data_IF_340844526986
#
_entry.id   IF_340844526986
#
_cell.length_a   1.000
_cell.length_b   1.000
_cell.length_c   1.000
_cell.angle_alpha   90.00
_cell.angle_beta   90.00
_cell.angle_gamma   90.00
#
_symmetry.space_group_name_H-M   'P 1'
#
loop_
_entity.id
_entity.type
_entity.pdbx_description
1 polymer ?
#
# COMPACT_ATOMS: atom_id res chain seq x y z
N UNK A 1 1.48 20.88 -26.86
CA UNK A 1 0.68 19.80 -27.23
C UNK A 1 0.79 18.58 -25.56
N UNK A 2 1.89 18.75 -25.01
CA UNK A 2 1.80 17.69 -23.70
C UNK A 2 1.41 18.05 -22.56
N UNK A 3 1.07 19.31 -22.23
CA UNK A 3 0.46 19.85 -21.06
C UNK A 3 -0.71 19.18 -20.91
N UNK A 4 -1.74 19.14 -22.29
CA UNK A 4 -2.62 18.94 -22.50
C UNK A 4 -3.30 17.54 -22.14
N UNK A 5 -2.25 16.42 -22.36
CA UNK A 5 -2.36 15.34 -22.19
C UNK A 5 -2.28 14.46 -20.55
N UNK A 6 -0.87 15.42 -19.91
CA UNK A 6 -0.35 14.97 -18.22
C UNK A 6 -1.44 15.71 -17.70
N UNK A 7 -2.02 16.27 -18.03
CA UNK A 7 -3.36 17.13 -17.05
C UNK A 7 -5.05 16.12 -17.31
N UNK A 8 -4.90 15.08 -18.25
CA UNK A 8 -5.86 14.59 -18.39
C UNK A 8 -5.90 13.47 -18.02
N UNK A 9 -4.65 13.16 -17.98
CA UNK A 9 -4.19 11.43 -16.83
C UNK A 9 -4.44 11.67 -15.44
N UNK A 10 -3.90 12.87 -15.06
CA UNK A 10 -3.69 13.61 -13.54
C UNK A 10 -5.11 13.25 -13.09
N UNK A 11 -6.46 13.95 -13.90
CA UNK A 11 -7.65 14.13 -13.83
C UNK A 11 -8.54 12.62 -14.15
N UNK A 12 -8.09 12.09 -14.35
CA UNK A 12 -8.55 10.40 -14.57
C UNK A 12 -7.96 9.35 -13.55
N UNK A 13 -6.69 9.47 -13.41
CA UNK A 13 -6.02 9.04 -12.07
C UNK A 13 -6.80 9.29 -11.01
N UNK A 14 -7.42 10.81 -11.16
CA UNK A 14 -8.08 11.64 -9.18
C UNK A 14 -9.77 10.55 -9.91
N UNK A 15 -10.03 10.86 -10.84
CA UNK A 15 -11.45 10.39 -10.93
C UNK A 15 -11.61 8.78 -10.84
N UNK A 16 -10.89 7.95 -10.96
CA UNK A 16 -11.01 6.67 -10.90
C UNK A 16 -10.84 5.97 -9.59
N UNK A 17 -9.48 7.36 -8.38
CA UNK A 17 -9.64 6.97 -7.23
C UNK A 17 -11.00 7.25 -6.71
N UNK A 18 -11.86 8.57 -7.08
CA UNK A 18 -12.76 9.26 -6.81
C UNK A 18 -14.00 8.17 -6.49
N UNK A 19 -14.24 7.67 -7.58
CA UNK A 19 -15.35 6.21 -8.17
C UNK A 19 -14.97 5.35 -7.08
N UNK A 20 -13.50 4.72 -7.42
CA UNK A 20 -13.59 3.63 -6.23
C UNK A 20 -13.62 3.68 -4.81
N UNK A 21 -13.59 5.03 -4.37
CA UNK A 21 -13.59 5.31 -2.65
C UNK A 21 -15.14 5.99 -2.97
N UNK A 22 -15.44 6.29 -3.64
CA UNK A 22 -17.08 6.74 -3.38
C UNK A 22 -18.52 5.41 -3.57
N UNK A 23 -17.84 4.62 -4.42
CA UNK A 23 -18.71 3.09 -4.46
C UNK A 23 -18.76 2.33 -2.97
N UNK A 24 -17.84 2.41 -2.31
CA UNK A 24 -17.61 1.43 -1.14
C UNK A 24 -17.68 2.00 0.23
N UNK A 25 -18.37 3.06 0.34
CA UNK A 25 -18.75 2.94 2.24
C UNK A 25 -19.49 2.14 2.56
N UNK A 26 -20.60 1.73 1.99
CA UNK A 26 -21.61 0.70 2.26
C UNK A 26 -21.23 -0.71 1.96
N UNK A 27 -20.22 -1.27 1.35
CA UNK A 27 -19.27 -1.94 1.10
C UNK A 27 -17.87 -2.82 2.90
N UNK A 28 -17.54 -2.02 2.64
CA UNK A 28 -16.33 -1.24 3.74
C UNK A 28 -16.92 -1.64 5.04
N UNK A 29 -18.08 -0.58 5.03
CA UNK A 29 -18.67 -0.59 6.32
C UNK A 29 -19.53 -1.80 7.08
N UNK A 30 -20.48 -2.32 5.86
CA UNK A 30 -21.25 -3.28 6.18
C UNK A 30 -21.15 -4.60 5.97
N UNK A 31 -20.01 -4.85 4.77
CA UNK A 31 -19.76 -6.51 4.11
C UNK A 31 -18.55 -6.62 4.96
N UNK A 32 -17.12 -5.73 4.43
CA UNK A 32 -15.95 -6.60 5.11
C UNK A 32 -15.89 -6.96 6.52
N UNK A 33 -16.86 -6.09 7.81
CA UNK A 33 -16.94 -6.85 8.96
C UNK A 33 -17.39 -8.41 9.08
N UNK A 34 -17.87 -8.58 8.13
CA UNK A 34 -18.67 -10.54 8.18
C UNK A 34 -17.90 -11.11 7.33
N UNK A 35 -17.18 -10.77 6.22
CA UNK A 35 -16.10 -11.19 5.57
C UNK A 35 -14.68 -12.05 6.84
N UNK A 36 -14.76 -11.26 7.20
CA UNK A 36 -13.07 -11.28 8.43
C UNK A 36 -14.10 -12.21 9.44
N UNK A 37 -14.98 -11.96 9.89
CA UNK A 37 -15.58 -12.81 10.68
C UNK A 37 -15.82 -14.03 10.18
N UNK A 38 -16.29 -14.67 9.26
CA UNK A 38 -16.28 -15.70 8.87
C UNK A 38 -15.21 -16.30 8.41
N UNK A 39 -13.84 -15.94 7.97
CA UNK A 39 -12.38 -16.15 7.84
C UNK A 39 -11.84 -16.55 9.04
N UNK A 40 -12.77 -15.58 9.99
CA UNK A 40 -12.27 -15.79 11.80
C UNK A 40 -12.55 -17.05 12.36
N UNK A 41 -13.98 -17.00 12.24
CA UNK A 41 -14.75 -18.51 12.41
C UNK A 41 -13.81 -20.42 11.88
N UNK A 42 -13.98 -19.61 10.42
CA UNK A 42 -13.12 -20.66 9.69
C UNK A 42 -12.35 -21.06 10.27
N UNK A 43 -11.06 -20.14 11.28
CA UNK A 43 -9.59 -20.45 11.83
C UNK A 43 -10.18 -21.39 12.91
N UNK A 44 -11.21 -20.90 13.69
CA UNK A 44 -10.95 -21.25 14.64
C UNK A 44 -11.80 -22.82 14.99
N UNK A 45 -12.80 -23.33 13.80
CA UNK A 45 -13.23 -24.49 13.39
C UNK A 45 -12.09 -25.53 12.57
N UNK A 46 -11.20 -24.86 12.44
CA UNK A 46 -10.27 -25.92 11.69
C UNK A 46 -10.11 -25.90 9.84
N UNK A 47 -10.86 -25.00 9.42
CA UNK A 47 -11.51 -24.96 8.28
C UNK A 47 -11.47 -23.49 7.72
N UNK A 48 -10.02 -23.08 7.92
CA UNK A 48 -9.73 -21.87 7.41
C UNK A 48 -9.24 -21.74 5.85
N UNK A 49 -8.47 -22.53 6.06
CA UNK A 49 -8.45 -22.77 4.40
C UNK A 49 -9.75 -22.80 3.50
N UNK A 50 -10.85 -23.32 3.53
CA UNK A 50 -12.01 -23.42 2.92
C UNK A 50 -12.82 -21.80 2.98
N UNK A 51 -13.07 -21.59 4.40
CA UNK A 51 -13.40 -19.92 4.80
C UNK A 51 -12.69 -18.86 3.47
N UNK A 52 -11.47 -19.13 3.75
CA UNK A 52 -10.65 -18.08 2.91
C UNK A 52 -10.95 -17.95 1.20
N UNK A 53 -11.06 -19.81 0.81
CA UNK A 53 -11.50 -19.71 -0.13
C UNK A 53 -12.91 -19.44 -1.37
N UNK A 54 -13.68 -19.36 0.38
CA UNK A 54 -15.23 -19.00 -0.09
C UNK A 54 -15.59 -17.62 -0.28
N UNK A 55 -15.01 -16.92 0.89
CA UNK A 55 -14.99 -15.49 0.74
C UNK A 55 -14.33 -15.14 -0.36
N UNK A 56 -13.12 -15.19 -0.35
CA UNK A 56 -12.62 -15.18 -1.97
C UNK A 56 -13.10 -15.16 -3.07
N UNK A 57 -13.72 -16.41 -3.44
CA UNK A 57 -14.71 -16.70 -4.42
C UNK A 57 -16.06 -15.82 -4.65
N UNK A 58 -16.80 -16.11 -3.84
CA UNK A 58 -17.98 -14.49 -3.63
C UNK A 58 -17.18 -13.12 -3.82
N UNK A 59 -16.84 -12.90 -3.43
CA UNK A 59 -16.15 -11.64 -2.78
C UNK A 59 -15.53 -11.02 -4.50
N UNK A 60 -14.03 -11.67 -4.64
CA UNK A 60 -13.18 -11.69 -5.76
C UNK A 60 -14.36 -11.53 -7.27
N UNK A 61 -15.33 -12.32 -7.27
CA UNK A 61 -16.16 -11.85 -8.93
C UNK A 61 -16.71 -10.93 -8.66
N UNK A 62 -17.64 -10.55 -7.26
CA UNK A 62 -18.48 -9.44 -6.93
C UNK A 62 -17.55 -7.71 -7.00
N UNK A 63 -17.12 -7.79 -6.00
CA UNK A 63 -16.32 -6.28 -6.26
C UNK A 63 -15.41 -6.51 -7.46
N UNK A 64 -14.73 -7.08 -7.89
CA UNK A 64 -13.96 -7.04 -9.51
C UNK A 64 -15.10 -6.91 -10.06
N UNK A 65 -15.99 -7.74 -10.36
CA UNK A 65 -17.18 -7.08 -11.60
C UNK A 65 -17.94 -6.12 -11.25
N UNK A 66 -17.98 -5.00 -10.11
CA UNK A 66 -19.24 -4.19 -9.97
C UNK A 66 -17.96 -2.81 -10.03
N UNK A 67 -16.86 -2.46 -9.66
CA UNK A 67 -15.70 -1.97 -9.43
C UNK A 67 -14.58 -2.44 -11.02
N UNK A 68 -15.26 -3.41 -11.40
CA UNK A 68 -14.10 -3.53 -12.78
C UNK A 68 -15.04 -3.25 -13.63
N UNK A 69 -16.10 -3.63 -13.93
CA UNK A 69 -17.27 -3.77 -14.85
C UNK A 69 -17.59 -1.78 -15.38
N UNK A 70 -17.27 -0.56 -14.29
CA UNK A 70 -16.99 0.57 -14.71
C UNK A 70 -16.05 1.10 -14.81
N UNK A 71 -14.92 0.31 -14.09
CA UNK A 71 -13.78 0.97 -14.06
C UNK A 71 -12.68 0.33 -15.65
N UNK A 72 -12.98 -0.88 -16.08
CA UNK A 72 -12.90 -1.83 -17.42
C UNK A 72 -13.08 -1.23 -18.99
N UNK A 73 -14.25 -0.38 -18.70
CA UNK A 73 -14.55 0.19 -19.86
C UNK A 73 -13.74 1.65 -20.14
N UNK A 74 -13.46 2.19 -19.12
CA UNK A 74 -12.23 3.33 -19.05
C UNK A 74 -10.93 3.23 -19.01
N UNK A 75 -10.20 2.21 -18.43
CA UNK A 75 -9.46 1.78 -18.25
C UNK A 75 -8.33 0.46 -18.90
N UNK A 76 -9.37 0.23 -19.52
CA UNK A 76 -8.89 -1.08 -20.51
C UNK A 76 -8.32 -0.54 -21.65
N UNK A 77 -9.28 0.69 -22.19
CA UNK A 77 -9.20 1.17 -23.28
C UNK A 77 -7.72 2.48 -23.29
N UNK A 78 -7.34 2.66 -21.94
CA UNK A 78 -5.92 3.44 -21.52
C UNK A 78 -4.90 1.79 -21.00
N UNK A 79 -4.22 1.66 -22.36
CA UNK A 79 -3.23 0.53 -22.12
C UNK A 79 -1.79 1.15 -21.42
N UNK A 80 -2.02 2.23 -20.51
CA UNK A 80 -1.21 2.76 -20.13
C UNK A 80 -0.78 2.91 -18.50
N UNK A 81 -2.57 2.26 -18.14
CA UNK A 81 -1.97 2.19 -16.75
C UNK A 81 -1.75 0.47 -16.29
N UNK A 82 -0.51 -0.01 -15.78
CA UNK A 82 -0.44 -0.95 -15.31
C UNK A 82 -0.60 -1.78 -13.82
N UNK A 83 -1.05 -0.84 -13.10
CA UNK A 83 -1.10 -1.39 -11.79
C UNK A 83 -2.36 -0.79 -11.15
N UNK A 84 -3.86 -1.55 -10.37
CA UNK A 84 -4.54 -0.55 -9.39
C UNK A 84 -4.15 -1.61 -8.25
N UNK A 85 -4.57 -1.07 -7.35
CA UNK A 85 -4.06 -1.94 -5.53
C UNK A 85 -4.79 -1.21 -4.54
N UNK A 86 -6.00 -1.62 -4.12
CA UNK A 86 -6.79 -1.58 -3.02
C UNK A 86 -6.15 -2.45 -1.90
N UNK A 87 -5.82 -1.58 -0.80
CA UNK A 87 -5.47 -1.80 0.60
C UNK A 87 -6.26 -1.82 1.62
N UNK A 88 -6.53 -2.83 2.08
CA UNK A 88 -7.47 -2.43 4.07
C UNK A 88 -6.14 -3.20 5.01
N UNK A 89 -5.95 -1.62 5.91
CA UNK A 89 -5.09 -2.46 6.48
C UNK A 89 -6.42 -1.87 8.44
N UNK A 90 -6.24 -2.35 9.55
CA UNK A 90 -6.58 -2.73 10.27
C UNK A 90 -6.20 -3.48 11.59
N UNK A 91 -7.00 -3.30 12.76
CA UNK A 91 -6.61 -4.70 13.65
C UNK A 91 -8.45 -5.72 13.40
N UNK A 92 -8.19 -6.01 11.96
CA UNK A 92 -9.40 -6.48 11.57
C UNK A 92 -9.99 -7.73 12.62
N UNK A 93 -8.86 -8.20 13.49
CA UNK A 93 -9.36 -9.45 14.32
C UNK A 93 -10.00 -8.94 15.25
N UNK A 94 -9.63 -8.00 16.10
CA UNK A 94 -10.00 -7.60 17.17
C UNK A 94 -9.08 -8.20 18.26
N UNK A 95 -7.92 -8.51 17.85
CA UNK A 95 -7.00 -9.32 18.66
C UNK A 95 -6.37 -8.16 19.59
N UNK A 96 -6.21 -7.23 19.11
CA UNK A 96 -5.23 -6.35 20.15
C UNK A 96 -5.92 -5.33 21.24
N UNK A 97 -7.57 -5.15 21.15
CA UNK A 97 -8.20 -5.03 22.04
C UNK A 97 -8.15 -3.33 22.09
N UNK A 98 -7.37 -2.79 21.43
CA UNK A 98 -7.24 -1.07 20.89
C UNK A 98 -8.41 -0.57 20.15
N UNK A 99 -8.67 0.78 20.10
CA UNK A 99 -9.15 1.37 19.53
C UNK A 99 -8.57 1.60 18.05
N UNK A 100 -8.73 0.07 17.22
CA UNK A 100 -8.15 0.32 15.82
C UNK A 100 -8.61 0.56 14.87
N UNK A 101 -7.51 2.25 14.24
CA UNK A 101 -8.03 2.99 13.45
C UNK A 101 -8.14 2.37 12.05
N UNK A 102 -9.53 1.67 10.79
CA UNK A 102 -9.05 1.63 9.85
C UNK A 102 -8.61 2.35 8.59
N UNK A 103 -7.36 1.81 8.39
CA UNK A 103 -6.58 2.50 6.74
C UNK A 103 -7.12 1.79 5.95
N UNK A 104 -7.99 2.51 4.62
CA UNK A 104 -7.77 2.45 2.96
C UNK A 104 -7.26 2.99 2.11
N UNK A 105 -6.52 2.53 1.15
CA UNK A 105 -5.82 2.58 0.63
C UNK A 105 -6.43 2.28 -1.03
N UNK A 106 -6.48 3.08 -1.98
CA UNK A 106 -6.38 2.82 -3.59
C UNK A 106 -5.19 3.48 -4.14
N UNK A 107 -4.42 2.78 -5.03
CA UNK A 107 -3.33 3.05 -5.76
C UNK A 107 -3.28 2.69 -7.51
N UNK A 108 -3.02 3.25 -7.71
CA UNK A 108 -2.32 3.18 -9.50
C UNK A 108 -1.01 3.50 -9.59
N UNK A 109 -0.83 2.74 -10.73
CA UNK A 109 0.32 3.24 -11.54
C UNK A 109 0.35 3.01 -13.34
N UNK A 110 0.62 4.39 -13.71
CA UNK A 110 0.65 4.76 -14.97
C UNK A 110 1.78 4.83 -15.71
N UNK A 111 2.25 4.37 -16.36
CA UNK A 111 3.14 4.08 -17.56
C UNK A 111 3.40 5.75 -18.21
N UNK A 112 4.57 6.32 -18.11
CA UNK A 112 4.80 7.46 -18.89
C UNK A 112 5.73 6.48 -19.97
N UNK A 113 6.86 6.23 -19.63
CA UNK A 113 7.60 5.83 -20.61
C UNK A 113 8.31 4.45 -20.23
N UNK A 114 8.81 3.45 -21.34
CA UNK A 114 9.16 2.32 -21.18
C UNK A 114 10.28 1.76 -22.11
N UNK A 115 10.93 1.30 -21.53
CA UNK A 115 12.32 0.35 -23.37
C UNK A 115 12.28 -0.98 -22.31
N UNK A 116 13.45 -1.70 -23.22
CA UNK A 116 13.72 -2.66 -22.19
C UNK A 116 14.15 -2.53 -21.11
N UNK A 117 14.64 -1.72 -20.12
CA UNK A 117 15.85 -1.47 -19.26
C UNK A 117 15.22 -0.32 -18.49
N UNK A 118 14.03 0.60 -18.99
CA UNK A 118 13.93 1.86 -18.04
C UNK A 118 12.41 1.64 -18.15
N UNK A 119 11.82 2.22 -17.26
CA UNK A 119 10.46 2.40 -16.54
C UNK A 119 10.24 3.52 -15.83
N UNK A 120 9.59 4.29 -16.49
CA UNK A 120 9.41 5.93 -16.16
C UNK A 120 7.69 5.86 -15.60
N UNK A 121 7.20 5.79 -14.53
CA UNK A 121 5.64 6.22 -13.88
C UNK A 121 5.39 7.08 -13.23
N UNK A 122 4.11 7.72 -13.34
CA UNK A 122 3.47 8.13 -12.41
C UNK A 122 2.71 6.62 -11.61
N UNK A 123 2.61 7.39 -10.12
CA UNK A 123 1.57 6.20 -9.30
C UNK A 123 1.14 7.33 -8.59
N UNK A 124 0.00 7.85 -8.44
CA UNK A 124 -1.23 7.96 -7.15
C UNK A 124 -1.80 7.56 -6.16
N UNK A 125 -2.09 7.79 -5.58
CA UNK A 125 -3.03 7.17 -4.17
C UNK A 125 -3.97 7.81 -3.73
N UNK A 126 -5.00 7.41 -2.98
CA UNK A 126 -5.63 7.98 -1.80
C UNK A 126 -5.33 7.38 -0.39
N UNK A 127 -5.43 7.51 0.39
CA UNK A 127 -5.48 7.11 1.79
C UNK A 127 -6.58 7.52 2.67
N UNK A 128 -7.29 6.98 2.82
CA UNK A 128 -8.30 7.13 3.99
C UNK A 128 -7.78 6.49 5.44
N UNK A 129 -7.85 7.46 6.63
CA UNK A 129 -7.21 6.92 7.77
C UNK A 129 -8.05 7.96 9.30
N UNK A 130 -8.17 7.00 10.32
CA UNK A 130 -8.88 7.98 10.93
C UNK A 130 -10.04 9.26 10.36
N UNK A 131 -10.76 8.93 9.86
CA UNK A 131 -11.61 9.80 8.56
C UNK A 131 -11.03 11.19 7.90
N UNK A 132 -9.18 10.99 7.56
CA UNK A 132 -8.99 11.96 6.99
C UNK A 132 -8.16 10.98 5.71
N UNK A 133 -8.14 11.87 4.57
CA UNK A 133 -8.11 11.65 3.23
C UNK A 133 -6.67 12.30 3.09
N UNK A 134 -5.74 11.62 2.75
CA UNK A 134 -3.67 11.99 1.99
C UNK A 134 -4.13 11.48 0.23
N UNK A 135 -4.36 12.78 0.08
CA UNK A 135 -3.62 12.50 -1.68
C UNK A 135 -2.18 12.29 -1.79
N UNK A 136 -1.73 11.38 -2.65
CA UNK A 136 -0.16 11.50 -2.84
C UNK A 136 0.00 11.16 -4.35
N UNK A 137 0.60 12.05 -5.16
CA UNK A 137 1.02 12.03 -6.37
C UNK A 137 2.99 11.93 -6.41
N UNK A 138 2.86 11.04 -6.98
CA UNK A 138 4.31 10.75 -7.39
C UNK A 138 4.88 10.21 -8.84
N UNK A 139 6.07 10.23 -8.93
CA UNK A 139 7.10 10.44 -10.25
C UNK A 139 8.56 9.37 -10.20
N UNK A 140 8.62 8.02 -10.30
CA UNK A 140 9.51 7.08 -10.33
C UNK A 140 9.83 6.63 -11.94
N UNK A 141 11.54 6.22 -11.02
CA UNK A 141 12.18 5.44 -12.51
C UNK A 141 12.82 3.99 -11.61
N UNK A 142 12.50 3.56 -12.65
CA UNK A 142 13.52 2.10 -12.91
C UNK A 142 13.97 1.52 -13.49
N UNK A 143 15.17 1.02 -13.25
CA UNK A 143 16.22 0.14 -14.37
C UNK A 143 16.46 -0.98 -13.58
N UNK A 144 15.70 -1.90 -14.85
CA UNK A 144 16.20 -3.71 -14.83
C UNK A 144 17.18 -3.78 -15.48
N UNK A 145 18.32 -5.09 -15.05
CA UNK A 145 19.54 -5.12 -15.41
C UNK A 145 18.99 -6.22 -16.78
N UNK A 146 19.70 -6.33 -17.83
CA UNK A 146 19.37 -7.58 -19.18
C UNK A 146 19.31 -8.79 -18.88
N UNK A 147 19.75 -9.11 -17.71
CA UNK A 147 19.10 -10.40 -16.87
C UNK A 147 17.83 -10.70 -16.26
N UNK A 148 17.14 -9.44 -16.26
CA UNK A 148 15.73 -9.32 -16.01
C UNK A 148 15.54 -9.68 -14.53
N UNK A 149 17.11 -9.69 -13.28
CA UNK A 149 17.28 -10.52 -12.33
C UNK A 149 16.92 -9.56 -11.00
N UNK A 150 17.29 -8.09 -11.56
CA UNK A 150 17.28 -6.94 -10.29
C UNK A 150 16.60 -5.54 -10.69
N UNK A 151 16.13 -5.01 -10.11
CA UNK A 151 15.66 -3.18 -10.34
C UNK A 151 16.38 -2.72 -9.56
N UNK A 152 16.65 -1.73 -9.63
CA UNK A 152 16.94 -0.25 -8.95
C UNK A 152 16.04 0.74 -9.75
N UNK A 153 15.63 1.37 -8.32
CA UNK A 153 14.83 2.35 -8.62
C UNK A 153 14.82 4.23 -8.03
N UNK A 154 14.23 4.79 -8.23
CA UNK A 154 14.29 5.90 -7.24
C UNK A 154 12.66 6.57 -7.75
N UNK A 155 12.48 7.41 -6.77
CA UNK A 155 10.94 8.37 -6.59
C UNK A 155 10.81 9.23 -5.89
N UNK A 156 10.20 10.55 -6.78
CA UNK A 156 9.68 11.66 -5.37
C UNK A 156 7.81 11.44 -5.22
N UNK A 157 7.78 11.93 -4.35
CA UNK A 157 5.99 11.84 -4.27
C UNK A 157 5.92 13.46 -3.56
N UNK A 158 4.49 14.20 -3.71
CA UNK A 158 4.20 15.34 -3.20
C UNK A 158 2.74 14.50 -2.67
N UNK A 159 2.56 14.68 -0.80
CA UNK A 159 1.27 14.36 -0.49
C UNK A 159 0.84 15.28 -0.08
N UNK A 160 -0.58 15.54 -0.04
CA UNK A 160 -1.95 16.81 0.50
C UNK A 160 -2.81 15.91 1.30
N UNK A 161 -2.82 16.07 3.08
CA UNK A 161 -4.31 16.10 3.05
C UNK A 161 -5.38 16.79 2.98
N UNK A 162 -6.64 16.56 2.89
CA UNK A 162 -7.47 17.07 1.90
C UNK A 162 -7.96 17.86 3.71
N UNK A 163 -7.93 17.35 4.42
CA UNK A 163 -9.01 17.99 6.00
C UNK A 163 -7.79 19.33 6.65
N UNK A 164 -6.55 18.74 6.87
CA UNK A 164 -5.91 20.04 7.59
C UNK A 164 -4.55 20.47 6.74
N UNK A 165 -4.89 20.21 5.13
CA UNK A 165 -3.99 20.86 4.34
C UNK A 165 -2.81 20.72 4.62
N UNK A 166 -2.17 19.82 5.50
CA UNK A 166 -0.81 19.44 5.33
C UNK A 166 -0.26 18.99 4.67
N UNK A 167 1.11 19.10 3.83
CA UNK A 167 1.84 18.55 3.04
C UNK A 167 2.98 18.52 3.05
N UNK A 168 3.38 17.18 2.16
CA UNK A 168 4.71 16.33 2.44
C UNK A 168 5.44 16.41 1.32
N UNK A 169 6.12 16.41 1.22
CA UNK A 169 7.57 15.69 0.12
C UNK A 169 8.22 14.27 0.82
N UNK A 170 8.26 13.39 -0.48
CA UNK A 170 8.51 12.45 0.08
C UNK A 170 10.01 11.68 -1.18
N UNK A 171 10.83 10.92 -0.89
CA UNK A 171 11.51 10.40 -1.70
C UNK A 171 11.97 9.28 -1.17
N UNK A 172 11.90 8.46 -2.22
CA UNK A 172 12.51 6.94 -1.51
C UNK A 172 13.39 6.33 -3.02
N UNK A 173 14.18 5.30 -3.12
CA UNK A 173 14.99 4.53 -3.36
C UNK A 173 14.71 2.94 -3.42
N UNK A 174 14.74 2.17 -3.96
CA UNK A 174 14.70 0.90 -4.18
C UNK A 174 15.31 -0.25 -4.87
N UNK A 175 15.46 -1.50 -3.98
CA UNK A 175 16.62 -2.78 -4.69
C UNK A 175 15.42 -3.80 -4.71
N UNK A 176 15.25 -4.21 -5.77
CA UNK A 176 14.55 -5.43 -5.61
C UNK A 176 15.18 -6.62 -6.45
N UNK A 177 15.08 -7.86 -5.65
CA UNK A 177 15.10 -8.89 -6.69
C UNK A 177 14.04 -10.10 -6.36
N UNK A 178 14.09 -11.50 -6.97
CA UNK A 178 13.43 -11.92 -6.67
C UNK A 178 13.19 -13.12 -5.00
N UNK A 179 14.85 -12.70 -4.50
CA UNK A 179 15.05 -13.26 -2.74
C UNK A 179 14.11 -12.30 -2.04
N UNK A 180 15.10 -11.12 -2.36
CA UNK A 180 15.56 -9.71 -1.43
C UNK A 180 14.96 -8.40 -1.62
N UNK A 181 14.06 -7.62 -1.52
CA UNK A 181 13.47 -6.45 -1.75
C UNK A 181 14.31 -5.02 -0.75
N UNK A 182 14.62 -4.21 -0.93
CA UNK A 182 14.90 -3.14 0.03
C UNK A 182 14.81 -2.05 -0.24
N UNK A 183 14.11 -0.96 0.40
CA UNK A 183 13.11 0.34 0.20
C UNK A 183 13.63 0.96 1.38
N UNK A 184 13.83 2.58 0.96
CA UNK A 184 14.51 2.93 1.87
C UNK A 184 13.44 5.12 1.53
N UNK A 185 13.08 5.01 2.37
CA UNK A 185 12.33 6.37 1.90
C UNK A 185 13.04 7.97 2.93
N UNK A 186 12.41 8.60 2.40
CA UNK A 186 12.60 10.20 3.48
C UNK A 186 11.41 11.21 3.34
N UNK A 187 10.88 11.42 4.45
CA UNK A 187 10.08 12.77 4.23
C UNK A 187 10.14 13.89 4.73
N UNK A 188 9.80 14.68 4.00
CA UNK A 188 10.06 16.08 4.57
C UNK A 188 8.71 16.55 4.54
N UNK A 189 8.64 16.98 5.88
CA UNK A 189 7.80 18.31 5.84
C UNK A 189 7.37 19.08 4.95
N UNK A 190 5.82 19.94 4.76
CA UNK A 190 6.53 21.34 3.97
C UNK A 190 5.28 22.05 4.82
N UNK A 191 4.46 21.82 5.62
CA UNK A 191 3.91 22.59 6.46
C UNK A 191 3.93 22.21 8.00
N UNK A 192 4.25 23.27 8.40
CA UNK A 192 4.62 23.65 9.75
C UNK A 192 2.95 23.17 10.66
N UNK A 193 2.42 23.71 12.25
CA UNK A 193 1.72 23.58 13.06
C UNK A 193 0.71 24.56 11.92
N UNK A 194 -0.58 23.76 12.06
CA UNK A 194 -1.39 23.84 11.66
C UNK A 194 -2.77 23.65 12.84
N UNK A 195 -3.31 24.84 12.96
CA UNK A 195 -4.80 24.44 14.09
C UNK A 195 -6.02 23.77 12.69
N UNK A 196 -6.62 22.45 13.33
CA UNK A 196 -7.49 21.64 12.80
C UNK A 196 -8.34 21.04 14.15
N UNK A 197 -9.66 21.89 13.97
CA UNK A 197 -11.12 21.63 14.78
C UNK A 197 -10.20 21.87 16.19
N UNK A 198 -9.28 23.12 16.54
CA UNK A 198 -9.15 23.23 17.72
C UNK A 198 -7.87 22.36 18.13
N UNK A 199 -7.32 21.71 17.43
CA UNK A 199 -6.08 20.82 17.59
C UNK A 199 -5.32 21.07 17.00
N UNK A 200 -3.64 21.46 17.48
CA UNK A 200 -2.68 22.32 16.87
C UNK A 200 -2.06 20.74 16.55
N UNK A 201 -1.74 20.39 15.22
CA UNK A 201 -1.31 19.65 14.59
C UNK A 201 0.10 19.96 13.88
N UNK A 202 1.33 19.59 14.27
CA UNK A 202 2.72 19.41 13.16
C UNK A 202 3.21 18.51 12.17
N UNK A 203 3.54 18.62 10.99
CA UNK A 203 3.57 17.54 10.31
C UNK A 203 4.87 17.12 10.93
N UNK A 204 5.25 15.99 10.72
CA UNK A 204 6.34 15.42 10.91
C UNK A 204 7.59 14.91 9.48
N UNK A 205 8.86 15.63 9.87
CA UNK A 205 9.69 14.88 9.17
C UNK A 205 10.60 13.23 9.50
N UNK A 206 10.23 12.40 9.10
CA UNK A 206 10.65 11.57 8.76
C UNK A 206 11.65 10.27 7.52
N UNK A 207 11.98 9.47 8.13
CA UNK A 207 12.06 8.07 7.14
C UNK A 207 11.84 6.82 7.37
N UNK A 208 11.78 6.16 6.77
CA UNK A 208 11.32 4.26 7.07
C UNK A 208 12.54 3.70 5.73
N UNK A 209 12.93 2.48 6.59
CA UNK A 209 13.80 1.38 5.52
C UNK A 209 12.50 -0.04 6.01
N UNK A 210 12.64 -0.38 4.74
CA UNK A 210 11.68 -1.99 4.65
C UNK A 210 12.52 -3.53 3.94
N UNK A 211 13.20 -4.23 4.64
CA UNK A 211 13.35 -5.24 4.14
C UNK A 211 12.42 -6.25 3.74
N UNK A 212 11.96 -7.20 2.41
CA UNK A 212 11.64 -7.95 2.04
C UNK A 212 12.52 -9.57 1.80
N UNK A 213 11.66 -10.50 2.87
CA UNK A 213 12.33 -11.38 1.86
C UNK A 213 11.17 -12.65 1.60
N UNK A 214 11.49 -13.07 -0.12
CA UNK A 214 10.42 -14.03 -0.81
C UNK A 214 10.89 -15.47 0.18
N UNK A 215 9.63 -16.20 0.46
CA UNK A 215 9.89 -17.40 1.14
C UNK A 215 9.79 -18.33 0.12
N UNK A 216 10.65 -19.37 0.03
CA UNK A 216 10.73 -20.21 -1.51
C UNK A 216 9.74 -21.40 -1.53
N UNK A 217 9.18 -21.67 -0.46
CA UNK A 217 8.16 -22.69 0.38
C UNK A 217 6.35 -22.15 -0.33
N UNK A 218 6.41 -21.19 -0.32
CA UNK A 218 4.88 -20.60 -0.50
C UNK A 218 4.61 -19.73 -1.44
N UNK A 219 4.19 -19.83 -2.16
CA UNK A 219 4.18 -19.04 -3.61
C UNK A 219 3.63 -17.79 -3.22
N UNK A 220 3.71 -16.78 -3.88
CA UNK A 220 4.08 -14.73 -3.61
C UNK A 220 3.96 -14.70 -1.72
N UNK A 221 4.34 -15.13 -0.93
CA UNK A 221 4.67 -15.11 0.49
C UNK A 221 5.80 -14.50 0.89
N UNK A 222 5.93 -13.56 1.87
CA UNK A 222 7.38 -13.15 2.36
C UNK A 222 7.26 -12.58 3.56
N UNK A 223 8.26 -12.75 4.04
CA UNK A 223 8.67 -12.41 5.69
C UNK A 223 9.31 -10.49 5.54
N UNK A 224 8.63 -9.93 6.14
CA UNK A 224 9.09 -8.49 6.50
C UNK A 224 9.37 -7.52 7.47
N UNK A 225 10.29 -6.63 7.52
CA UNK A 225 10.54 -5.87 8.65
C UNK A 225 10.52 -4.65 7.77
N UNK A 226 10.04 -3.47 8.64
CA UNK A 226 10.17 -2.42 8.44
C UNK A 226 10.24 -1.12 9.82
N UNK A 227 11.30 -0.56 9.47
CA UNK A 227 11.68 0.62 10.70
C UNK A 227 11.31 2.01 10.27
N UNK A 228 10.34 2.66 11.02
CA UNK A 228 10.32 4.16 10.93
C UNK A 228 10.56 4.79 11.57
N UNK A 229 10.93 6.22 11.52
CA UNK A 229 11.15 7.21 12.18
C UNK A 229 10.55 8.86 12.13
N UNK A 230 9.79 9.15 13.14
CA UNK A 230 9.44 10.42 12.54
C UNK A 230 9.57 11.75 13.42
N UNK A 231 9.91 12.76 13.55
CA UNK A 231 10.31 13.49 14.38
C UNK A 231 10.04 15.35 14.39
N UNK A 232 9.61 16.48 15.19
CA UNK A 232 9.49 17.18 14.44
C UNK A 232 10.92 18.92 14.44
N UNK A 233 12.04 18.00 15.12
CA UNK A 233 13.23 18.46 14.62
C UNK A 233 13.64 19.47 16.16
N UNK A 234 12.33 19.48 17.20
CA UNK A 234 12.74 20.37 18.57
C UNK A 234 12.57 19.41 19.60
N UNK A 235 12.73 18.09 19.31
CA UNK A 235 12.31 17.15 20.61
C UNK A 235 11.75 16.36 20.73
N UNK A 236 10.26 16.34 20.15
CA UNK A 236 9.42 14.98 20.13
C UNK A 236 10.28 14.09 18.74
N UNK A 237 10.45 12.89 19.10
CA UNK A 237 10.66 12.10 18.22
C UNK A 237 9.81 10.59 18.45
N UNK A 238 9.29 9.95 17.11
CA UNK A 238 8.41 8.46 17.85
C UNK A 238 9.08 7.70 16.51
N UNK A 239 9.27 6.20 17.05
CA UNK A 239 9.61 5.26 16.44
C UNK A 239 8.97 3.89 16.37
N UNK A 240 8.64 3.38 15.57
CA UNK A 240 8.03 2.15 14.97
C UNK A 240 8.65 0.79 14.35
N UNK A 241 8.75 -0.45 15.02
CA UNK A 241 9.38 -1.47 14.44
C UNK A 241 8.07 -2.47 14.07
N UNK A 242 8.23 -3.11 12.75
CA UNK A 242 6.73 -3.81 12.20
C UNK A 242 7.80 -5.17 11.88
N UNK A 243 7.37 -6.34 12.11
CA UNK A 243 7.66 -7.53 11.28
C UNK A 243 6.29 -8.11 10.93
N UNK A 244 6.49 -8.82 10.01
CA UNK A 244 5.07 -9.95 9.53
C UNK A 244 5.54 -10.60 8.23
N UNK A 245 4.57 -11.28 7.97
CA UNK A 245 4.32 -12.24 7.05
C UNK A 245 2.95 -11.94 6.26
N UNK A 246 3.57 -11.90 5.11
CA UNK A 246 2.18 -11.57 3.46
C UNK A 246 2.35 -12.92 3.39
N UNK A 247 0.76 -13.12 2.62
CA UNK A 247 0.70 -14.57 2.03
C UNK A 247 -0.38 -14.23 0.96
N UNK A 248 -0.42 -14.48 -0.30
CA UNK A 248 -1.54 -14.54 -1.45
C UNK A 248 -2.14 -15.84 -1.06
N UNK A 249 -3.36 -15.53 -0.76
CA UNK A 249 -4.26 -16.47 -0.42
C UNK A 249 -5.21 -17.03 -1.31
N UNK A 250 -5.30 -16.08 -2.35
CA UNK A 250 -6.23 -16.10 -3.90
C UNK A 250 -5.38 -15.43 -5.07
N UNK A 251 -4.99 -15.88 -5.86
CA UNK A 251 -5.05 -15.02 -7.09
C UNK A 251 -5.28 -13.60 -6.73
N UNK A 252 -3.74 -12.51 -6.65
CA UNK A 252 -4.41 -10.74 -6.70
C UNK A 252 -4.71 -10.63 -5.35
N UNK A 253 -5.11 -11.54 -4.42
CA UNK A 253 -5.30 -11.38 -2.89
C UNK A 253 -3.94 -11.93 -1.62
N UNK A 254 -3.79 -10.36 -1.27
CA UNK A 254 -2.44 -10.74 -0.24
C UNK A 254 -2.94 -10.42 1.15
N UNK A 255 -3.09 -11.42 2.04
CA UNK A 255 -3.32 -11.55 3.40
C UNK A 255 -2.31 -11.24 4.09
N UNK A 256 -2.03 -9.88 5.36
CA UNK A 256 -0.92 -9.73 6.11
C UNK A 256 -1.06 -9.87 6.98
N UNK A 257 -0.32 -10.27 8.58
CA UNK A 257 -0.37 -10.05 9.74
C UNK A 257 1.20 -9.87 10.40
N UNK A 258 1.14 -9.09 10.94
CA UNK A 258 2.51 -8.01 11.60
C UNK A 258 2.02 -7.89 12.98
N UNK A 259 2.99 -7.76 13.84
CA UNK A 259 3.27 -7.23 15.16
C UNK A 259 3.98 -6.10 14.74
N UNK A 260 3.53 -4.93 15.33
CA UNK A 260 4.45 -3.61 15.25
C UNK A 260 4.55 -2.94 16.64
N UNK A 261 5.82 -2.26 17.16
CA UNK A 261 6.36 -1.92 18.21
C UNK A 261 6.34 -0.18 18.01
N UNK A 262 5.70 0.64 18.95
CA UNK A 262 5.77 1.94 18.87
C UNK A 262 6.66 2.30 19.82
N UNK A 263 7.47 3.33 20.29
CA UNK A 263 8.37 4.06 20.99
C UNK A 263 7.16 4.18 22.14
N UNK A 264 7.09 3.76 23.72
CA UNK A 264 6.22 3.81 24.89
C UNK A 264 5.04 3.37 24.63
N UNK A 265 4.54 2.67 23.50
CA UNK A 265 3.54 1.91 23.94
C UNK A 265 3.90 0.20 23.77
N UNK A 266 2.64 -0.74 24.40
CA UNK A 266 2.56 -1.86 23.95
C UNK A 266 2.65 -2.39 22.26
N UNK A 267 3.29 -4.01 22.08
CA UNK A 267 3.45 -4.37 20.72
C UNK A 267 2.18 -5.08 20.25
N UNK A 268 1.11 -4.24 19.08
CA UNK A 268 -0.18 -4.33 18.85
C UNK A 268 0.32 -5.28 17.61
N UNK A 269 -1.15 -6.65 17.36
CA UNK A 269 -0.77 -7.01 16.18
C UNK A 269 -1.73 -6.11 15.02
N UNK A 270 -1.02 -6.52 13.54
CA UNK A 270 -1.81 -5.61 12.90
C UNK A 270 -2.18 -6.26 11.83
N UNK A 271 -3.51 -6.83 11.12
CA UNK A 271 -3.98 -6.94 9.73
C UNK A 271 -4.04 -6.38 8.87
N UNK A 272 -3.70 -7.05 7.43
CA UNK A 272 -3.64 -6.02 5.97
C UNK A 272 -4.09 -7.07 5.32
N UNK A 273 -5.52 -6.67 4.21
CA UNK A 273 -6.04 -7.21 3.17
C UNK A 273 -5.48 -6.21 1.55
N UNK A 274 -4.79 -6.38 1.38
CA UNK A 274 -4.44 -6.33 -0.03
C UNK A 274 -4.98 -6.70 -1.76
N UNK A 275 -5.64 -6.10 -2.18
CA UNK A 275 -6.62 -6.62 -3.82
C UNK A 275 -5.49 -5.98 -4.69
N UNK A 276 -4.88 -6.68 -5.67
CA UNK A 276 -3.81 -5.91 -6.72
C UNK A 276 -4.39 -6.39 -8.19
N UNK A 277 -4.74 -5.58 -8.63
CA UNK A 277 -5.18 -5.94 -10.49
C UNK A 277 -4.23 -5.40 -10.86
N UNK A 278 -2.96 -6.49 -11.74
CA UNK A 278 -2.18 -6.16 -13.10
C UNK A 278 -3.01 -5.72 -14.20
N UNK A 279 -2.81 -4.93 -14.93
CA UNK A 279 -3.17 -3.98 -15.93
C UNK A 279 -2.70 -4.02 -17.55
N UNK A 280 -3.17 -4.44 -18.55
CA UNK A 280 -2.32 -4.18 -19.27
C UNK A 280 -1.52 -5.28 -20.62
N UNK A 281 -2.76 -6.29 -20.40
CA UNK A 281 -2.96 -7.43 -21.05
C UNK A 281 -1.64 -8.26 -20.66
N UNK A 282 -0.74 -8.31 -19.23
CA UNK A 282 0.30 -9.01 -19.23
C UNK A 282 -0.75 -9.81 -18.67
N UNK A 283 0.08 -11.15 -19.08
CA UNK A 283 -0.05 -12.59 -18.14
C UNK A 283 0.00 -12.70 -16.76
N UNK A 284 -1.14 -12.94 -15.65
CA UNK A 284 -1.55 -13.44 -14.91
C UNK A 284 -0.02 -14.43 -14.41
N UNK A 285 0.71 -13.86 -13.68
CA UNK A 285 1.85 -14.90 -13.64
C UNK A 285 1.23 -16.03 -13.18
N UNK A 286 1.70 -16.88 -14.01
CA UNK A 286 1.70 -18.17 -13.81
C UNK A 286 2.49 -18.99 -12.92
N UNK A 287 1.55 -19.52 -12.09
CA UNK A 287 2.28 -20.42 -10.64
C UNK A 287 3.60 -20.63 -10.85
N UNK A 288 4.46 -20.28 -10.78
CA UNK A 288 5.78 -21.02 -10.86
C UNK A 288 5.76 -22.29 -9.83
N UNK A 289 5.48 -23.11 -9.93
CA UNK A 289 5.43 -23.76 -8.77
C UNK A 289 7.10 -24.02 -8.28
N UNK A 290 6.93 -23.58 -6.63
CA UNK A 290 8.53 -23.67 -6.36
C UNK A 290 8.60 -25.19 -6.11
N UNK A 291 9.94 -25.46 -6.15
CA UNK A 291 10.58 -26.61 -6.18
C UNK A 291 10.89 -27.35 -4.66
N UNK A 292 10.67 -26.31 -3.49
CA UNK A 292 9.96 -26.56 -2.07
C UNK A 292 11.89 -26.57 -1.68
N UNK A 293 12.71 -25.71 -2.50
CA UNK A 293 14.44 -25.87 -2.24
C UNK A 293 14.38 -24.22 -2.20
N UNK A 294 15.20 -23.92 -1.03
CA UNK A 294 15.57 -22.48 -1.04
C UNK A 294 16.88 -22.26 -1.94
N UNK A 295 16.49 -21.59 -2.67
CA UNK A 295 17.51 -20.88 -3.70
C UNK A 295 18.14 -19.92 -3.91
N UNK A 296 19.38 -19.67 -3.76
CA UNK A 296 19.70 -18.01 -4.29
C UNK A 296 19.89 -17.83 -5.48
N UNK A 297 19.45 -18.71 -6.22
CA UNK A 297 19.08 -18.27 -8.15
C UNK A 297 18.38 -17.18 -8.56
N UNK A 298 18.53 -16.22 -8.72
CA UNK A 298 17.67 -14.98 -9.04
C UNK A 298 17.13 -15.48 -10.15
N UNK A 299 15.60 -15.25 -9.92
CA UNK A 299 14.88 -14.98 -10.84
C UNK A 299 14.61 -13.97 -11.88
N UNK A 300 13.68 -13.93 -13.55
CA UNK A 300 13.45 -12.85 -13.42
C UNK A 300 12.45 -12.07 -12.77
N UNK A 301 12.33 -10.50 -13.12
CA UNK A 301 11.69 -10.21 -12.13
C UNK A 301 10.76 -9.02 -12.93
N UNK A 302 11.03 -9.22 -14.04
CA UNK A 302 10.14 -7.87 -14.91
C UNK A 302 8.72 -7.36 -14.36
N UNK A 303 8.25 -7.88 -14.85
CA UNK A 303 6.58 -7.68 -13.76
C UNK A 303 6.66 -6.66 -12.41
N UNK A 304 7.77 -6.69 -11.45
CA UNK A 304 8.05 -6.04 -10.24
C UNK A 304 8.49 -4.59 -10.87
N UNK A 305 8.75 -4.22 -12.00
CA UNK A 305 8.44 -3.02 -12.59
C UNK A 305 7.07 -2.24 -12.59
N UNK A 306 6.13 -3.24 -12.65
CA UNK A 306 4.50 -2.13 -12.53
C UNK A 306 4.25 -2.12 -11.34
N UNK A 307 4.88 -2.80 -10.46
CA UNK A 307 3.89 -2.73 -9.25
C UNK A 307 4.13 -1.18 -8.28
N UNK A 308 3.48 -1.29 -7.44
CA UNK A 308 3.53 0.31 -6.50
C UNK A 308 4.76 0.58 -5.59
N UNK A 309 4.96 1.33 -5.89
CA UNK A 309 6.13 1.89 -4.67
C UNK A 309 5.56 1.89 -3.29
N UNK A 310 6.37 0.95 -2.18
CA UNK A 310 6.09 0.62 -0.80
C UNK A 310 6.02 1.53 -0.01
N UNK A 311 5.84 2.43 0.66
CA UNK A 311 6.19 3.77 1.62
C UNK A 311 4.98 4.19 2.09
N UNK A 312 5.30 5.10 3.30
CA UNK A 312 4.01 5.81 4.13
C UNK A 312 3.67 6.66 3.57
N UNK A 313 2.20 6.53 3.22
CA UNK A 313 1.06 7.56 2.29
C UNK A 313 0.35 8.38 3.28
N UNK A 314 0.28 8.24 4.79
CA UNK A 314 0.14 9.41 5.17
C UNK A 314 1.05 9.87 5.54
N UNK A 315 0.55 11.27 6.20
CA UNK A 315 1.31 12.21 6.56
C UNK A 315 1.18 12.43 8.19
N UNK A 316 2.39 11.87 8.69
CA UNK A 316 2.13 11.73 10.11
C UNK A 316 2.37 13.22 10.85
N UNK A 317 1.85 12.76 12.10
CA UNK A 317 1.54 14.33 12.58
C UNK A 317 1.61 14.20 14.28
N UNK A 318 2.39 14.99 14.82
CA UNK A 318 2.16 15.46 16.36
C UNK A 318 1.13 16.45 16.71
N UNK A 319 0.01 15.84 17.28
CA UNK A 319 -0.62 16.51 17.51
C UNK A 319 -0.68 17.01 19.50
N UNK A 320 -1.34 17.52 19.44
CA UNK A 320 -1.26 18.57 20.73
C UNK A 320 -2.87 19.52 21.32
N UNK A 321 -3.56 18.09 22.07
CA UNK A 321 -4.74 18.47 23.15
C UNK A 321 -4.64 19.31 24.33
N UNK A 322 -5.09 21.13 24.64
CA UNK A 322 -5.30 20.95 25.52
C UNK A 322 -3.71 20.74 26.62
N UNK A 323 -2.88 21.03 26.22
CA UNK A 323 -1.49 20.95 26.57
C UNK A 323 -0.85 19.45 26.69
N UNK A 324 -1.23 18.32 26.28
CA UNK A 324 -1.42 17.04 25.80
C UNK A 324 -0.76 16.42 24.85
N UNK A 325 -0.05 16.46 24.65
CA UNK A 325 0.97 15.66 23.25
C UNK A 325 0.33 14.06 23.05
N UNK A 326 -0.56 14.13 21.59
CA UNK A 326 -0.88 12.63 21.35
C UNK A 326 -0.20 12.66 20.25
N UNK A 327 0.50 11.64 19.64
CA UNK A 327 0.92 11.32 18.41
C UNK A 327 -0.26 10.13 17.65
N UNK A 328 -0.68 10.96 16.20
CA UNK A 328 -1.59 10.49 15.45
C UNK A 328 -0.41 9.53 14.99
N UNK A 329 -1.06 8.13 14.96
CA UNK A 329 -0.89 6.65 14.14
C UNK A 329 -1.73 5.62 14.05
#
# INVERSE_FOLDING_TARGET
MIKNKTFKVLAASTLILALALSAEESFFKDKLPSIIQNIGNGFENGEGKEAIEAEAQNYSVKVANDAIDTAEENILNNTNFTYLDFNVGTDVFGISGSESKNKMEAMSVYRLYENENIFLFNQTSAVNFDSRTTLNVGLGVRHINDAETFIVGGNSFYDYELDSEHKRLGFGIEFLTSVVELRANQYKAQTGQINHDGIDETTLDGNDVKLVANMPYFYSSNLFFKHSEFKDGVGYSTKADTWGIKAEVVPNLVLGVAQQKKSGRSAEIIASLNYSIPLGGRSKSEKQKQDGVWTTKLKPIRESLYKPVQRENRIIKKAIKLGVTVSGY
#
